data_IF_069768995566
#
_entry.id   IF_069768995566
#
_cell.length_a   1.000
_cell.length_b   1.000
_cell.length_c   1.000
_cell.angle_alpha   90.00
_cell.angle_beta   90.00
_cell.angle_gamma   90.00
#
_symmetry.space_group_name_H-M   'P 1'
#
loop_
_entity.id
_entity.type
_entity.pdbx_description
1 polymer ?
#
# COMPACT_ATOMS: atom_id res chain seq x y z
N UNK A 1 20.28 13.68 1.41
CA UNK A 1 19.90 12.23 2.00
C UNK A 1 19.46 11.53 0.95
N UNK A 2 19.38 10.40 0.95
CA UNK A 2 18.70 9.31 0.68
C UNK A 2 17.47 9.12 1.49
N UNK A 3 16.28 8.83 0.41
CA UNK A 3 15.12 8.29 1.11
C UNK A 3 15.28 7.08 2.02
N UNK A 4 14.54 7.30 3.43
CA UNK A 4 14.29 6.15 4.05
C UNK A 4 13.42 4.95 3.81
N UNK A 5 13.59 3.62 4.44
CA UNK A 5 13.01 2.32 3.71
C UNK A 5 11.28 3.08 3.65
N UNK A 6 11.12 3.66 4.97
CA UNK A 6 9.39 3.93 5.20
C UNK A 6 9.27 5.35 4.17
N UNK A 7 9.76 6.20 3.74
CA UNK A 7 9.46 7.25 2.94
C UNK A 7 8.96 6.35 1.55
N UNK A 8 9.66 5.47 1.56
CA UNK A 8 9.75 4.74 0.25
C UNK A 8 8.73 3.72 -0.17
N UNK A 9 8.18 3.85 0.86
CA UNK A 9 6.62 2.72 1.39
C UNK A 9 5.56 3.99 1.43
N UNK A 10 5.57 4.59 2.38
CA UNK A 10 4.60 5.90 1.78
C UNK A 10 4.22 6.13 0.16
N UNK A 11 5.78 6.70 -0.51
CA UNK A 11 5.73 7.08 -1.70
C UNK A 11 4.97 5.80 -2.80
N UNK A 12 5.59 4.59 -2.89
CA UNK A 12 4.60 3.67 -3.41
C UNK A 12 3.28 3.67 -3.31
N UNK A 13 2.80 3.33 -2.07
CA UNK A 13 0.95 3.53 -1.27
C UNK A 13 0.54 4.74 -2.02
N UNK A 14 1.10 5.66 -2.23
CA UNK A 14 0.34 6.80 -2.40
C UNK A 14 0.48 7.03 -4.20
N UNK A 15 1.63 6.13 -4.54
CA UNK A 15 1.81 5.88 -6.28
C UNK A 15 0.49 4.98 -6.53
N UNK A 16 0.20 3.74 -5.88
CA UNK A 16 -0.68 2.91 -6.03
C UNK A 16 -2.12 3.82 -5.67
N UNK A 17 -2.50 4.88 -4.83
CA UNK A 17 -3.72 5.40 -4.50
C UNK A 17 -3.85 5.84 -5.53
N UNK A 18 -2.96 6.91 -6.54
CA UNK A 18 -3.31 7.88 -7.77
C UNK A 18 -3.22 6.66 -8.85
N UNK A 19 -2.96 5.86 -8.62
CA UNK A 19 -3.54 5.14 -10.18
C UNK A 19 -4.64 4.35 -9.95
N UNK A 20 -5.34 3.87 -8.83
CA UNK A 20 -6.19 2.44 -8.90
C UNK A 20 -7.30 3.98 -8.29
N UNK A 21 -7.35 4.70 -7.39
CA UNK A 21 -8.38 5.32 -6.29
C UNK A 21 -8.80 4.38 -5.37
N UNK A 22 -10.21 4.83 -4.91
CA UNK A 22 -10.94 3.90 -4.50
C UNK A 22 -10.35 2.11 -4.57
N UNK A 23 -9.68 1.71 -5.87
CA UNK A 23 -9.58 0.62 -5.80
C UNK A 23 -8.35 -0.29 -5.30
N UNK A 24 -7.22 1.20 -4.94
CA UNK A 24 -6.29 0.73 -4.45
C UNK A 24 -5.60 -0.47 -3.19
N UNK A 25 -6.78 -0.64 -2.31
CA UNK A 25 -6.79 -1.37 -1.46
C UNK A 25 -7.27 -2.92 -1.99
N UNK A 26 -8.40 -3.17 -2.80
CA UNK A 26 -8.23 -4.08 -3.47
C UNK A 26 -7.10 -4.72 -4.19
N UNK A 27 -7.15 -3.83 -4.82
CA UNK A 27 -5.61 -4.37 -5.67
C UNK A 27 -4.45 -4.76 -5.28
N UNK A 28 -3.90 -4.42 -3.99
CA UNK A 28 -3.10 -4.53 -3.15
C UNK A 28 -3.55 -5.81 -2.27
N UNK A 29 -4.50 -5.52 -1.98
CA UNK A 29 -5.06 -7.78 -1.56
C UNK A 29 -4.66 -8.61 -2.17
N UNK A 30 -5.23 -8.29 -3.52
CA UNK A 30 -5.25 -9.41 -4.66
C UNK A 30 -3.51 -9.47 -4.84
N UNK A 31 -2.91 -8.58 -5.00
CA UNK A 31 -0.96 -9.25 -4.77
C UNK A 31 -1.03 -9.92 -3.89
N UNK A 32 -1.49 -9.58 -2.27
CA UNK A 32 -0.84 -10.32 -0.70
C UNK A 32 -1.77 -11.74 -1.30
N UNK A 33 -2.84 -12.02 -2.11
CA UNK A 33 -2.79 -12.99 -2.54
C UNK A 33 -1.83 -13.99 -3.15
N UNK A 34 -1.54 -13.25 -4.17
CA UNK A 34 -0.69 -13.69 -5.33
C UNK A 34 0.58 -14.13 -4.47
N UNK A 35 1.02 -13.54 -4.05
CA UNK A 35 2.26 -13.88 -3.16
C UNK A 35 2.55 -14.57 -2.31
N UNK A 36 1.06 -15.17 -1.54
CA UNK A 36 0.79 -16.22 -0.32
C UNK A 36 0.58 -17.89 -1.02
N UNK A 37 -0.03 -17.43 -2.36
CA UNK A 37 0.02 -18.28 -3.45
C UNK A 37 1.26 -19.01 -3.55
N UNK A 38 2.28 -18.24 -4.18
CA UNK A 38 3.70 -18.22 -4.48
C UNK A 38 4.39 -18.44 -3.45
N UNK A 39 4.16 -18.52 -1.96
CA UNK A 39 4.79 -18.88 -0.64
C UNK A 39 6.04 -17.78 -0.70
N UNK A 40 5.88 -16.55 -1.34
CA UNK A 40 6.45 -15.40 -1.20
C UNK A 40 6.39 -14.51 0.17
N UNK A 41 6.85 -15.04 1.20
CA UNK A 41 6.46 -14.23 2.70
C UNK A 41 7.07 -12.56 2.68
N UNK A 42 8.02 -12.29 1.82
CA UNK A 42 8.60 -10.90 1.73
C UNK A 42 7.69 -9.84 0.72
N UNK A 43 7.04 -10.41 -0.38
CA UNK A 43 6.06 -9.72 -0.60
C UNK A 43 4.84 -9.74 0.05
N UNK A 44 4.39 -10.65 0.60
CA UNK A 44 3.34 -10.66 1.83
C UNK A 44 3.48 -9.58 2.60
N UNK A 45 4.91 -9.26 3.35
CA UNK A 45 4.76 -8.92 4.00
C UNK A 45 4.76 -6.83 3.96
N UNK A 46 5.77 -7.13 2.62
CA UNK A 46 5.62 -5.48 1.98
C UNK A 46 4.53 -4.98 1.50
N UNK A 47 3.80 -5.58 1.08
CA UNK A 47 2.26 -5.30 0.61
C UNK A 47 1.39 -4.76 1.57
N UNK A 48 1.70 -5.66 3.17
CA UNK A 48 0.77 -5.59 4.14
C UNK A 48 1.02 -3.94 4.74
N UNK A 49 2.37 -4.02 4.86
CA UNK A 49 2.65 -2.78 4.98
C UNK A 49 2.26 -1.45 4.04
N UNK A 50 1.96 -1.57 2.47
CA UNK A 50 1.45 -0.76 1.98
C UNK A 50 0.05 -0.89 1.93
N UNK A 51 -0.79 -1.85 2.34
CA UNK A 51 -2.40 -2.16 2.60
C UNK A 51 -2.61 -0.92 4.11
N UNK A 52 -1.57 -1.10 5.08
CA UNK A 52 -1.47 0.07 6.32
C UNK A 52 -1.19 1.02 5.95
N UNK A 53 -0.73 1.60 5.15
CA UNK A 53 -0.19 3.14 4.12
C UNK A 53 -1.67 3.53 3.37
N UNK A 54 -2.17 2.47 2.80
CA UNK A 54 -3.61 2.98 2.13
C UNK A 54 -4.65 2.52 3.17
N UNK A 55 -4.55 2.53 4.15
CA UNK A 55 -5.49 2.31 5.10
C UNK A 55 -5.45 4.09 5.81
N UNK A 56 -4.46 4.64 5.96
CA UNK A 56 -4.78 6.08 6.44
C UNK A 56 -4.58 6.77 5.72
N UNK A 57 -4.08 7.13 4.16
CA UNK A 57 -4.16 7.76 3.22
C UNK A 57 -5.84 8.16 3.03
N UNK A 58 -6.91 6.73 2.60
CA UNK A 58 -8.09 6.75 2.44
C UNK A 58 -8.69 7.11 3.68
N UNK A 59 -8.32 6.67 5.27
CA UNK A 59 -9.24 6.86 6.14
C UNK A 59 -8.88 7.96 7.06
N UNK A 60 -8.04 8.46 6.75
CA UNK A 60 -6.98 9.89 7.48
C UNK A 60 -8.00 11.28 7.66
N UNK A 61 -8.04 11.41 8.47
CA UNK A 61 -9.23 12.45 9.30
C UNK A 61 -9.25 13.66 7.76
N UNK A 62 -10.26 13.61 7.27
CA UNK A 62 -10.82 14.70 6.22
C UNK A 62 -10.03 15.90 5.75
N UNK A 63 -9.18 15.56 4.76
CA UNK A 63 -8.77 16.39 3.80
C UNK A 63 -10.30 17.32 3.61
N UNK A 64 -10.75 18.09 4.36
CA UNK A 64 -12.08 19.18 3.71
C UNK A 64 -13.11 18.53 4.11
N UNK A 65 -13.72 18.58 5.41
CA UNK A 65 -14.99 19.04 5.08
C UNK A 65 -14.77 20.91 5.22
#
# INVERSE_FOLDING_TARGET
>A
MPMTEDQERWAEALAIEQLHGERAKAWVAERIAVFREAGDSKGVERFSILAACLDQLQFGPARGQ
#
